data_IF_245512129433
#
_entry.id   IF_245512129433
#
_cell.length_a   1.000
_cell.length_b   1.000
_cell.length_c   1.000
_cell.angle_alpha   90.00
_cell.angle_beta   90.00
_cell.angle_gamma   90.00
#
_symmetry.space_group_name_H-M   'P 1'
#
loop_
_entity.id
_entity.type
_entity.pdbx_description
1 polymer ?
#
# COMPACT_ATOMS: atom_id res chain seq x y z
N UNK A 1 45.25 54.02 -3.35
CA UNK A 1 45.28 52.27 -3.49
C UNK A 1 44.69 52.32 -2.14
N UNK A 2 43.27 52.40 -1.76
CA UNK A 2 42.31 51.56 -0.73
C UNK A 2 40.68 51.42 -1.24
N UNK A 3 40.85 50.81 -2.12
CA UNK A 3 39.06 50.86 -2.28
C UNK A 3 38.75 49.13 -2.99
N UNK A 4 39.50 48.25 -2.73
CA UNK A 4 39.63 46.74 -3.77
C UNK A 4 39.37 46.02 -2.47
N UNK A 5 39.24 46.33 -1.16
CA UNK A 5 38.87 45.36 -0.15
C UNK A 5 37.57 45.16 0.32
N UNK A 6 36.50 45.80 0.07
CA UNK A 6 34.77 45.90 0.24
C UNK A 6 34.30 45.48 -0.08
N UNK A 7 34.86 44.67 -1.46
CA UNK A 7 33.62 44.15 -2.39
C UNK A 7 33.95 42.75 -2.21
N UNK A 8 34.63 42.13 -1.36
CA UNK A 8 34.36 40.48 -1.27
C UNK A 8 34.06 39.94 0.31
N UNK A 9 33.85 41.24 0.69
CA UNK A 9 33.06 40.57 2.06
C UNK A 9 31.49 40.21 1.66
N UNK A 10 30.38 40.97 1.04
CA UNK A 10 29.22 41.10 0.54
C UNK A 10 28.76 39.46 -0.11
N UNK A 11 29.82 39.05 -1.08
CA UNK A 11 29.57 37.78 -1.07
C UNK A 11 29.43 36.53 -0.50
N UNK A 12 29.95 36.88 0.13
CA UNK A 12 30.53 35.40 1.53
C UNK A 12 28.94 35.35 2.44
N UNK A 13 28.46 36.51 3.07
CA UNK A 13 27.38 36.45 3.40
C UNK A 13 26.12 36.21 2.91
N UNK A 14 26.22 36.22 1.25
CA UNK A 14 24.85 35.85 1.04
C UNK A 14 24.61 34.21 0.52
N UNK A 15 25.69 33.61 0.51
CA UNK A 15 26.00 32.24 0.28
C UNK A 15 25.52 31.17 1.56
N UNK A 16 25.63 31.71 2.82
CA UNK A 16 25.45 31.28 3.67
C UNK A 16 24.14 31.43 4.51
N UNK A 17 23.20 32.37 3.61
CA UNK A 17 22.12 32.23 3.77
C UNK A 17 21.11 31.37 2.95
N UNK A 18 21.95 31.12 1.60
CA UNK A 18 21.16 30.10 1.00
C UNK A 18 20.85 28.84 1.19
N UNK A 19 22.22 28.55 2.35
CA UNK A 19 22.50 26.98 2.98
C UNK A 19 21.49 26.43 4.04
N UNK A 20 21.36 27.89 4.42
CA UNK A 20 20.43 27.75 5.85
C UNK A 20 18.96 27.55 5.41
N UNK A 21 18.22 27.81 4.81
CA UNK A 21 17.04 27.69 4.13
C UNK A 21 16.66 25.68 3.65
N UNK A 22 17.69 24.84 4.16
CA UNK A 22 17.22 23.51 3.47
C UNK A 22 17.18 22.98 4.46
N UNK A 23 17.41 23.35 6.25
CA UNK A 23 17.73 22.64 7.20
C UNK A 23 16.56 22.84 7.58
N UNK A 24 15.38 23.45 7.58
CA UNK A 24 13.96 23.76 8.40
C UNK A 24 12.95 22.24 7.47
N UNK A 25 13.49 21.72 6.52
CA UNK A 25 12.37 20.62 6.19
C UNK A 25 12.26 19.64 7.39
N UNK A 26 11.07 19.65 7.75
CA UNK A 26 10.54 18.43 8.33
C UNK A 26 11.34 17.15 7.78
N UNK A 27 11.77 16.19 8.19
CA UNK A 27 12.31 14.96 7.73
C UNK A 27 10.67 14.45 7.39
N UNK A 28 10.60 13.84 6.34
CA UNK A 28 9.07 13.25 6.05
C UNK A 28 9.60 12.40 7.31
N UNK A 29 8.01 12.11 8.22
CA UNK A 29 7.93 11.06 9.21
C UNK A 29 8.29 9.90 8.68
N UNK A 30 9.26 9.18 9.23
CA UNK A 30 9.49 7.69 8.49
C UNK A 30 8.41 7.00 7.73
N UNK A 31 8.29 7.15 6.60
CA UNK A 31 7.24 6.64 5.96
C UNK A 31 7.06 5.29 5.87
N UNK A 32 6.01 4.41 6.94
CA UNK A 32 5.93 3.17 6.92
C UNK A 32 5.74 2.25 6.09
N UNK A 33 7.05 1.64 5.14
CA UNK A 33 6.76 1.27 4.02
C UNK A 33 6.05 -0.19 3.83
N UNK A 34 4.74 -0.17 3.71
CA UNK A 34 3.88 -1.06 3.94
C UNK A 34 3.64 -1.64 2.73
N UNK A 35 3.10 -3.32 2.62
CA UNK A 35 2.77 -3.82 1.29
C UNK A 35 1.37 -4.53 1.85
N UNK A 36 0.38 -4.69 1.02
CA UNK A 36 -0.61 -5.32 0.96
C UNK A 36 -0.37 -6.50 0.29
N UNK A 37 -0.41 -7.74 0.70
CA UNK A 37 -0.70 -8.89 -0.07
C UNK A 37 -2.00 -9.52 0.03
N UNK A 38 -3.45 -9.08 -0.73
CA UNK A 38 -4.82 -9.98 -0.33
C UNK A 38 -4.72 -11.43 -1.70
N UNK A 39 -4.66 -12.19 -0.77
CA UNK A 39 -5.31 -13.69 -1.46
C UNK A 39 -6.75 -13.52 -1.41
N UNK A 40 -7.05 -14.12 -2.37
CA UNK A 40 -8.57 -14.10 -3.38
C UNK A 40 -8.73 -16.04 -3.01
N UNK A 41 -9.01 -16.38 -2.85
CA UNK A 41 -9.21 -17.79 -2.60
C UNK A 41 -10.38 -18.53 -2.92
N UNK A 42 -11.39 -17.66 -4.41
CA UNK A 42 -12.44 -18.18 -4.35
C UNK A 42 -12.38 -18.98 -5.80
N UNK A 43 -11.29 -18.76 -6.78
CA UNK A 43 -11.19 -19.23 -7.88
C UNK A 43 -10.01 -20.08 -8.15
N UNK A 44 -9.86 -21.07 -8.66
CA UNK A 44 -8.41 -21.81 -9.47
C UNK A 44 -8.41 -22.26 -10.55
N UNK A 45 -8.17 -23.24 -11.03
CA UNK A 45 -7.59 -23.96 -12.37
C UNK A 45 -6.96 -25.41 -12.37
N UNK A 46 -8.06 -26.37 -12.78
CA UNK A 46 -7.69 -27.52 -12.90
C UNK A 46 -6.34 -27.75 -14.16
N UNK A 47 -5.72 -28.75 -14.24
CA UNK A 47 -4.99 -29.04 -15.32
C UNK A 47 -5.36 -28.74 -16.66
N UNK A 48 -6.17 -28.52 -17.00
CA UNK A 48 -7.05 -28.90 -18.36
C UNK A 48 -7.03 -27.39 -18.14
N UNK A 49 -7.20 -26.09 -17.75
CA UNK A 49 -7.34 -24.97 -17.44
C UNK A 49 -9.07 -24.41 -17.58
N UNK A 50 -9.59 -25.61 -17.06
CA UNK A 50 -10.80 -25.32 -16.68
C UNK A 50 -11.09 -24.37 -15.12
N UNK A 51 -11.74 -23.53 -14.95
CA UNK A 51 -11.99 -22.58 -13.61
C UNK A 51 -13.14 -23.54 -12.68
N UNK A 52 -12.29 -23.73 -11.40
CA UNK A 52 -12.90 -24.10 -9.99
C UNK A 52 -13.62 -23.45 -9.50
N UNK A 53 -14.49 -23.10 -8.32
CA UNK A 53 -14.87 -22.17 -7.56
C UNK A 53 -14.58 -23.07 -6.07
N UNK A 54 -14.07 -22.17 -5.03
CA UNK A 54 -14.32 -22.71 -3.95
C UNK A 54 -15.16 -21.74 -3.03
N UNK A 55 -15.83 -22.00 -2.37
CA UNK A 55 -16.60 -21.27 -1.27
C UNK A 55 -16.24 -19.87 -0.82
N UNK A 56 -17.16 -19.09 -0.14
CA UNK A 56 -16.40 -17.54 0.45
C UNK A 56 -15.65 -17.90 1.62
N UNK A 57 -15.20 -16.73 2.11
CA UNK A 57 -14.69 -16.82 3.74
C UNK A 57 -13.03 -17.50 3.83
N UNK A 58 -12.82 -17.92 2.68
CA UNK A 58 -11.35 -18.24 2.91
C UNK A 58 -10.17 -17.11 2.89
N UNK A 59 -10.42 -15.96 1.79
CA UNK A 59 -9.48 -14.87 1.57
C UNK A 59 -8.76 -14.44 3.23
N UNK A 60 -8.01 -13.49 2.84
CA UNK A 60 -6.81 -13.20 3.44
C UNK A 60 -5.99 -11.83 2.75
N UNK A 61 -6.27 -10.86 3.57
CA UNK A 61 -5.09 -9.73 3.81
C UNK A 61 -3.99 -9.75 4.87
N UNK A 62 -2.65 -10.07 4.34
CA UNK A 62 -2.02 -9.72 4.61
C UNK A 62 -1.33 -8.37 4.52
N UNK A 63 -0.66 -7.57 5.72
CA UNK A 63 0.00 -6.26 5.93
C UNK A 63 1.72 -6.82 6.33
N UNK A 64 2.76 -6.48 5.53
CA UNK A 64 3.65 -6.44 5.17
C UNK A 64 4.74 -5.26 5.61
N UNK A 65 5.82 -5.02 6.71
CA UNK A 65 6.65 -4.05 6.63
C UNK A 65 7.56 -4.52 5.93
N UNK A 66 8.03 -3.67 5.01
CA UNK A 66 8.96 -3.54 3.82
C UNK A 66 10.16 -2.49 4.00
N UNK A 67 9.69 -2.15 4.92
CA UNK A 67 10.82 -0.55 4.91
C UNK A 67 11.95 -0.71 6.22
N UNK A 68 11.17 -1.43 7.53
CA UNK A 68 12.20 -1.83 8.87
C UNK A 68 13.26 -2.30 8.24
N UNK A 69 13.45 -3.89 7.28
CA UNK A 69 14.45 -4.31 6.50
C UNK A 69 14.26 -4.74 5.47
N UNK A 70 14.66 -4.09 4.27
CA UNK A 70 14.10 -4.46 3.17
C UNK A 70 15.03 -5.50 2.43
N UNK A 71 15.82 -6.64 3.48
CA UNK A 71 16.66 -7.53 3.16
C UNK A 71 15.53 -8.77 3.87
N UNK A 72 14.57 -8.37 4.88
CA UNK A 72 13.48 -9.43 5.72
C UNK A 72 12.46 -9.10 5.43
N UNK A 73 11.38 -8.77 4.53
CA UNK A 73 9.71 -8.27 4.98
C UNK A 73 9.55 -9.22 6.46
N UNK A 74 8.27 -8.22 7.03
CA UNK A 74 7.64 -8.97 8.46
C UNK A 74 6.21 -8.84 7.86
N UNK A 75 5.11 -10.38 7.90
CA UNK A 75 4.29 -9.92 8.42
C UNK A 75 3.84 -9.32 9.67
N UNK A 76 3.18 -7.88 9.59
CA UNK A 76 3.09 -7.36 10.90
C UNK A 76 1.58 -7.53 11.25
N UNK A 77 0.13 -7.94 10.52
CA UNK A 77 -0.64 -8.14 10.52
C UNK A 77 -1.42 -9.02 9.43
N UNK A 78 -2.57 -9.96 9.52
CA UNK A 78 -3.63 -11.24 8.75
C UNK A 78 -4.61 -10.91 9.31
N UNK A 79 -5.68 -10.62 8.42
CA UNK A 79 -7.03 -10.32 8.78
C UNK A 79 -8.05 -11.22 7.94
N UNK A 80 -8.87 -11.81 7.82
CA UNK A 80 -9.69 -12.94 7.47
C UNK A 80 -10.47 -11.69 6.61
N UNK A 81 -10.64 -11.20 5.49
CA UNK A 81 -11.71 -11.00 4.97
C UNK A 81 -11.91 -10.99 3.54
N UNK A 82 -12.89 -11.21 2.75
CA UNK A 82 -13.19 -11.07 1.56
C UNK A 82 -12.78 -9.96 0.58
N UNK A 83 -11.90 -10.53 -0.52
CA UNK A 83 -11.21 -9.73 -1.68
C UNK A 83 -11.09 -10.31 -2.85
N UNK A 84 -11.17 -9.21 -3.98
CA UNK A 84 -11.50 -9.88 -5.38
C UNK A 84 -10.44 -9.38 -6.09
N UNK A 85 -9.27 -10.09 -6.70
CA UNK A 85 -8.05 -9.99 -7.30
C UNK A 85 -8.43 -9.93 -8.91
N UNK A 86 -9.62 -10.30 -9.60
CA UNK A 86 -10.40 -10.61 -10.45
C UNK A 86 -10.93 -9.16 -10.94
N UNK A 87 -9.96 -8.45 -12.09
CA UNK A 87 -10.96 -7.62 -12.93
C UNK A 87 -9.30 -6.46 -13.34
N UNK A 88 -9.70 -5.09 -14.08
CA UNK A 88 -9.45 -3.78 -13.69
C UNK A 88 -10.07 -3.33 -13.12
N UNK A 89 -9.96 -2.54 -11.70
CA UNK A 89 -8.70 -1.92 -11.72
C UNK A 89 -8.14 -2.77 -10.14
N UNK A 90 -6.80 -2.45 -9.71
CA UNK A 90 -6.33 -3.19 -8.46
C UNK A 90 -7.49 -2.95 -7.74
N UNK A 91 -7.60 -4.07 -6.59
CA UNK A 91 -8.41 -3.65 -5.56
C UNK A 91 -7.59 -3.11 -4.00
N UNK A 92 -6.70 -3.19 -3.87
CA UNK A 92 -5.71 -2.70 -2.99
C UNK A 92 -5.14 -1.12 -3.37
N UNK A 93 -5.24 -0.71 -2.27
CA UNK A 93 -4.51 0.90 -1.95
C UNK A 93 -4.31 0.69 -0.58
N UNK A 94 -3.04 2.31 -0.32
CA UNK A 94 -3.27 2.45 0.85
C UNK A 94 -2.76 3.80 0.74
N UNK A 95 -3.51 4.50 1.84
CA UNK A 95 -3.48 6.13 1.65
C UNK A 95 -1.85 7.14 1.52
N UNK A 96 -2.21 7.80 0.50
CA UNK A 96 -0.76 9.13 0.83
C UNK A 96 -0.19 9.17 1.97
N UNK A 97 -0.73 8.94 3.25
CA UNK A 97 -0.90 9.13 4.79
C UNK A 97 -0.39 7.96 5.26
N UNK A 98 -0.67 6.89 4.73
CA UNK A 98 -0.21 5.63 5.45
C UNK A 98 -1.02 5.22 6.48
N UNK A 99 -2.65 6.09 6.97
CA UNK A 99 -3.62 5.48 8.08
C UNK A 99 -4.24 4.10 7.78
N UNK A 100 -4.79 4.45 5.84
CA UNK A 100 -5.89 2.95 5.69
C UNK A 100 -4.95 2.43 4.65
N UNK A 101 -5.96 1.05 4.87
CA UNK A 101 -5.40 0.44 3.85
C UNK A 101 -7.38 0.70 2.91
N UNK A 102 -7.57 0.28 1.72
CA UNK A 102 -8.54 0.38 1.25
C UNK A 102 -8.52 -0.95 0.50
N UNK A 103 -9.66 -1.82 0.28
CA UNK A 103 -9.39 -3.37 -0.29
C UNK A 103 -11.18 -3.54 -0.42
N UNK A 104 -11.00 -3.96 -1.79
CA UNK A 104 -12.15 -4.18 -2.51
C UNK A 104 -12.62 -5.62 -2.78
N UNK A 105 -13.88 -6.10 -2.57
CA UNK A 105 -14.37 -7.37 -3.35
C UNK A 105 -15.76 -7.23 -4.06
N UNK A 106 -15.28 -7.33 -5.43
CA UNK A 106 -15.89 -6.93 -6.57
C UNK A 106 -17.01 -8.08 -6.98
N UNK A 107 -16.50 -9.89 -6.59
CA UNK A 107 -17.14 -10.67 -6.96
C UNK A 107 -17.54 -11.49 -5.54
N UNK A 108 -18.60 -12.48 -5.37
CA UNK A 108 -18.77 -12.97 -4.37
C UNK A 108 -19.05 -14.74 -5.09
N UNK A 109 -18.62 -15.68 -4.37
CA UNK A 109 -19.43 -17.02 -4.97
C UNK A 109 -20.43 -17.24 -4.19
N UNK A 110 -21.64 -17.98 -4.93
CA UNK A 110 -22.77 -18.57 -4.43
C UNK A 110 -22.73 -19.73 -4.59
N UNK A 111 -23.22 -20.62 -4.08
CA UNK A 111 -23.75 -21.82 -4.79
C UNK A 111 -25.33 -21.94 -4.49
N UNK A 112 -26.04 -22.57 -5.76
CA UNK A 112 -27.09 -22.35 -6.09
C UNK A 112 -27.53 -24.01 -6.72
N UNK A 113 -28.49 -24.86 -6.03
CA UNK A 113 -28.86 -26.57 -6.42
C UNK A 113 -27.19 -26.74 -6.82
N UNK A 114 -26.40 -26.93 -5.71
CA UNK A 114 -25.21 -27.64 -5.87
C UNK A 114 -24.25 -27.09 -7.11
N UNK A 115 -24.40 -25.93 -7.95
CA UNK A 115 -23.44 -25.44 -8.79
C UNK A 115 -23.11 -24.11 -8.39
N UNK A 116 -21.74 -23.79 -8.12
CA UNK A 116 -20.99 -22.58 -7.88
C UNK A 116 -21.08 -21.72 -8.90
N UNK A 117 -21.39 -20.59 -9.00
CA UNK A 117 -21.14 -19.14 -9.98
C UNK A 117 -20.62 -18.36 -9.30
N UNK A 118 -20.08 -17.15 -9.37
CA UNK A 118 -19.40 -15.89 -9.13
C UNK A 118 -20.98 -14.71 -9.97
N UNK A 119 -20.82 -13.74 -8.53
CA UNK A 119 -21.89 -13.17 -8.92
C UNK A 119 -21.31 -11.65 -8.10
N UNK A 120 -21.56 -10.55 -8.43
CA UNK A 120 -21.13 -9.13 -8.27
C UNK A 120 -21.21 -9.33 -7.23
N UNK A 121 -19.82 -8.46 -6.75
CA UNK A 121 -20.41 -7.58 -5.15
C UNK A 121 -19.71 -6.10 -5.16
N UNK A 122 -19.86 -5.48 -4.31
CA UNK A 122 -19.59 -4.04 -4.67
C UNK A 122 -19.20 -3.23 -2.87
N UNK A 123 -18.65 -4.40 -2.07
CA UNK A 123 -18.05 -3.96 -0.81
C UNK A 123 -16.65 -3.51 -0.79
N UNK A 124 -16.25 -2.63 -0.03
CA UNK A 124 -15.14 -1.74 0.17
C UNK A 124 -15.13 -2.18 1.80
N UNK A 125 -13.51 -2.42 2.11
CA UNK A 125 -12.91 -2.73 3.71
C UNK A 125 -12.07 -1.47 3.61
N UNK A 126 -12.47 -0.74 4.72
CA UNK A 126 -11.69 0.36 4.94
C UNK A 126 -10.78 0.04 6.73
N UNK A 127 -9.29 -0.18 6.33
CA UNK A 127 -8.71 -0.58 7.51
C UNK A 127 -7.68 0.35 7.92
N UNK A 128 -7.77 0.51 9.01
CA UNK A 128 -6.79 0.98 10.20
C UNK A 128 -5.27 0.77 10.40
N UNK A 129 -4.56 1.26 9.91
CA UNK A 129 -3.29 0.54 9.34
C UNK A 129 -2.62 0.90 10.98
N UNK A 130 -2.85 2.37 11.65
CA UNK A 130 -2.02 2.76 12.91
C UNK A 130 -2.19 1.57 14.23
N UNK A 131 -3.05 1.15 13.74
CA UNK A 131 -3.29 -0.22 14.75
C UNK A 131 -1.95 -1.72 14.64
N UNK A 132 -1.64 -1.35 13.91
CA UNK A 132 -0.47 -2.65 12.97
C UNK A 132 0.97 -2.34 13.47
#
# INVERSE_FOLDING_TARGET
MRTLSLRLGSAALAATAFLAGCGGMPAPGAQRQLMLVANDEKQSWTDAGAVVLAPHGRDSLQILDIGTDPLAPKVVGTLALDNTIAGPPTNLAITADERLALVANSLNVVEENGVRKQVPDNRLFVIDLAAT
#
